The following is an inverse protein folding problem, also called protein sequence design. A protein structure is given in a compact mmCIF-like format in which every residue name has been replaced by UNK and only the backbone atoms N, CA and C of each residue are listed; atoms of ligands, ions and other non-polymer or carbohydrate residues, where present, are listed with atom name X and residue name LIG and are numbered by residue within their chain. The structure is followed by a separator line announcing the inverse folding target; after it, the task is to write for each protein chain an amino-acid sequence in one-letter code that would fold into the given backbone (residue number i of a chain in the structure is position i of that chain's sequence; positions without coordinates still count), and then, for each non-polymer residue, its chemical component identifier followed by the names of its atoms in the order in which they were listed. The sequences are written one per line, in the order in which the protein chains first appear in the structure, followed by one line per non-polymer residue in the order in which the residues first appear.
data_IF_148025717450
#
_entry.id   IF_148025717450
#
_cell.length_a   1.000
_cell.length_b   1.000
_cell.length_c   1.000
_cell.angle_alpha   90.00
_cell.angle_beta   90.00
_cell.angle_gamma   90.00
#
_symmetry.space_group_name_H-M   'P 1'
#
loop_
_entity.id
_entity.type
_entity.pdbx_description
1 polymer ?
#
# COMPACT_ATOMS: atom_id res chain seq x y z
N UNK A 1 31.89 -27.79 -7.73
CA UNK A 1 33.54 -27.85 -8.62
C UNK A 1 33.13 -29.48 -8.79
N UNK A 2 33.83 -29.92 -10.00
CA UNK A 2 33.81 -30.98 -10.63
C UNK A 2 32.94 -31.40 -10.93
N UNK A 3 32.51 -32.60 -12.20
CA UNK A 3 33.52 -33.06 -13.27
C UNK A 3 33.50 -32.48 -14.88
N UNK A 4 34.46 -31.84 -15.28
CA UNK A 4 34.79 -31.96 -16.77
C UNK A 4 35.27 -33.38 -17.11
N UNK A 5 34.61 -33.52 -18.60
CA UNK A 5 35.42 -34.01 -19.54
C UNK A 5 34.46 -34.55 -20.88
N UNK A 6 34.76 -33.52 -22.02
CA UNK A 6 34.41 -33.94 -22.83
C UNK A 6 34.32 -35.57 -23.57
N UNK A 7 34.15 -35.42 -25.12
CA UNK A 7 34.26 -35.72 -26.61
C UNK A 7 33.56 -37.16 -26.84
N UNK A 8 32.59 -37.89 -28.32
CA UNK A 8 32.82 -36.73 -29.27
C UNK A 8 32.05 -37.42 -30.30
N UNK A 9 31.97 -36.67 -31.34
CA UNK A 9 31.98 -37.06 -33.31
C UNK A 9 30.31 -36.63 -33.16
N UNK A 10 29.72 -35.77 -33.60
CA UNK A 10 28.67 -35.54 -34.71
C UNK A 10 29.61 -36.31 -36.07
N UNK A 11 28.77 -36.97 -36.68
CA UNK A 11 29.24 -37.82 -37.82
C UNK A 11 27.83 -37.10 -38.93
N UNK A 12 28.42 -36.48 -39.58
CA UNK A 12 27.79 -36.24 -41.06
C UNK A 12 27.65 -36.90 -41.82
N UNK A 13 26.29 -37.96 -41.91
CA UNK A 13 26.48 -38.72 -43.18
C UNK A 13 25.84 -38.13 -44.67
N UNK A 14 26.73 -37.67 -44.99
CA UNK A 14 26.77 -37.29 -46.20
C UNK A 14 25.60 -38.12 -47.62
N UNK A 15 24.82 -37.64 -47.74
CA UNK A 15 23.75 -37.98 -48.70
C UNK A 15 25.09 -37.99 -50.05
N UNK A 16 25.11 -39.36 -50.79
CA UNK A 16 25.46 -39.92 -51.90
C UNK A 16 24.27 -39.60 -53.13
N UNK A 17 24.44 -38.31 -53.58
CA UNK A 17 23.44 -38.35 -55.03
C UNK A 17 24.52 -39.33 -56.02
N UNK A 18 23.75 -40.22 -56.13
CA UNK A 18 24.14 -41.21 -57.32
C UNK A 18 23.60 -40.79 -58.87
N UNK A 19 24.26 -40.17 -59.89
CA UNK A 19 23.67 -39.97 -60.80
C UNK A 19 23.40 -41.30 -61.61
N UNK A 20 22.28 -40.93 -62.53
CA UNK A 20 21.92 -41.94 -63.49
C UNK A 20 23.33 -42.80 -64.22
N UNK A 21 23.28 -43.87 -64.77
CA UNK A 21 24.08 -44.17 -65.07
C UNK A 21 23.27 -46.13 -65.39
N UNK A 22 22.99 -46.55 -66.75
CA UNK A 22 22.66 -47.47 -66.67
C UNK A 22 23.85 -48.37 -67.60
N UNK A 23 23.75 -49.41 -66.97
CA UNK A 23 24.30 -50.36 -68.15
C UNK A 23 23.72 -51.58 -67.89
N UNK A 24 23.41 -52.67 -69.07
CA UNK A 24 22.54 -53.97 -69.06
C UNK A 24 23.01 -55.23 -68.76
N UNK A 25 22.27 -56.28 -68.72
CA UNK A 25 22.38 -57.44 -68.54
C UNK A 25 22.83 -58.17 -67.46
N UNK A 26 22.61 -59.38 -66.79
CA UNK A 26 23.03 -60.68 -66.66
C UNK A 26 21.82 -61.87 -66.70
N UNK A 27 21.51 -62.17 -67.80
CA UNK A 27 20.68 -63.63 -67.91
C UNK A 27 19.90 -64.18 -66.95
N UNK A 28 18.73 -64.81 -67.55
CA UNK A 28 18.14 -66.04 -67.31
C UNK A 28 17.60 -66.74 -66.24
N UNK A 29 16.10 -66.21 -65.83
CA UNK A 29 15.31 -67.35 -64.87
C UNK A 29 13.93 -67.67 -65.55
N UNK A 30 13.62 -68.56 -65.70
CA UNK A 30 12.51 -69.34 -66.50
C UNK A 30 11.18 -68.48 -66.42
N UNK A 31 10.48 -68.44 -67.55
CA UNK A 31 9.54 -67.44 -67.40
C UNK A 31 8.10 -67.59 -66.27
N UNK A 32 7.58 -68.63 -65.33
CA UNK A 32 7.20 -68.98 -64.50
C UNK A 32 7.50 -68.10 -63.16
N UNK A 33 8.50 -68.02 -63.13
CA UNK A 33 9.30 -67.15 -61.92
C UNK A 33 8.78 -65.31 -62.01
N UNK A 34 9.44 -65.42 -63.67
CA UNK A 34 8.72 -64.23 -63.51
C UNK A 34 7.59 -63.13 -62.92
N UNK A 35 6.60 -63.85 -63.61
CA UNK A 35 5.35 -63.56 -63.43
C UNK A 35 4.48 -63.85 -61.97
N UNK A 36 5.38 -64.45 -61.47
CA UNK A 36 5.02 -64.96 -59.41
C UNK A 36 5.62 -64.02 -58.82
N UNK A 37 6.64 -63.21 -59.17
CA UNK A 37 7.58 -62.56 -58.69
C UNK A 37 7.21 -61.25 -58.92
N UNK A 38 6.39 -60.87 -60.18
CA UNK A 38 6.23 -59.56 -60.85
C UNK A 38 4.49 -59.39 -60.14
N UNK A 39 3.45 -60.48 -60.07
CA UNK A 39 2.58 -60.10 -59.45
C UNK A 39 2.92 -59.68 -57.59
N UNK A 40 3.83 -60.63 -57.06
CA UNK A 40 3.60 -60.59 -55.55
C UNK A 40 4.55 -59.35 -55.09
N UNK A 41 5.66 -58.65 -55.88
CA UNK A 41 5.72 -58.09 -55.76
C UNK A 41 4.77 -56.39 -55.70
N UNK A 42 3.85 -56.35 -56.64
CA UNK A 42 2.96 -55.36 -56.83
C UNK A 42 1.64 -55.74 -55.60
N UNK A 43 1.39 -56.77 -54.89
CA UNK A 43 0.68 -57.14 -53.83
C UNK A 43 1.33 -56.86 -52.85
N UNK A 44 2.31 -56.68 -52.49
CA UNK A 44 3.24 -56.53 -51.13
C UNK A 44 3.26 -55.30 -51.08
N UNK A 45 3.86 -54.19 -51.86
CA UNK A 45 3.91 -52.59 -51.98
C UNK A 45 2.55 -51.99 -52.13
N UNK A 46 1.62 -52.48 -52.59
CA UNK A 46 0.17 -52.03 -52.85
C UNK A 46 -0.43 -52.10 -51.23
N UNK A 47 0.00 -53.70 -50.68
CA UNK A 47 -0.45 -53.53 -48.86
C UNK A 47 0.24 -52.46 -48.29
N UNK A 48 1.31 -52.36 -48.30
CA UNK A 48 2.10 -51.11 -47.71
C UNK A 48 1.41 -49.62 -47.77
N UNK A 49 1.48 -49.41 -49.18
CA UNK A 49 0.65 -48.03 -49.28
C UNK A 49 -0.43 -48.25 -48.93
N UNK A 50 -1.65 -48.93 -48.95
CA UNK A 50 -2.78 -49.01 -48.08
C UNK A 50 -2.54 -48.79 -46.86
N UNK A 51 -1.87 -49.43 -45.96
CA UNK A 51 -1.70 -49.28 -44.30
C UNK A 51 -0.88 -48.28 -43.68
N UNK A 52 -0.08 -46.91 -45.06
CA UNK A 52 0.04 -45.54 -44.92
C UNK A 52 -1.06 -45.02 -45.01
N UNK A 53 -2.08 -45.23 -45.66
CA UNK A 53 -3.19 -44.20 -46.67
C UNK A 53 -3.91 -44.56 -45.17
N UNK A 54 -4.17 -45.41 -44.80
CA UNK A 54 -4.92 -45.74 -43.62
C UNK A 54 -4.40 -45.17 -42.12
N UNK A 55 -3.39 -44.79 -42.01
CA UNK A 55 -2.81 -44.14 -40.67
C UNK A 55 -3.92 -42.83 -40.92
N UNK A 56 -4.50 -42.62 -39.27
CA UNK A 56 -4.67 -41.30 -39.10
C UNK A 56 -4.47 -41.16 -37.72
N UNK A 57 -3.99 -40.03 -37.52
CA UNK A 57 -2.98 -39.04 -36.46
C UNK A 57 -3.90 -38.93 -35.58
N UNK A 58 -5.58 -38.54 -35.15
CA UNK A 58 -6.33 -37.98 -34.23
C UNK A 58 -7.25 -38.92 -33.87
N UNK A 59 -7.10 -40.16 -34.45
CA UNK A 59 -7.71 -41.60 -33.73
C UNK A 59 -6.95 -42.29 -32.78
N UNK A 60 -7.56 -43.17 -31.59
CA UNK A 60 -6.33 -43.65 -30.81
C UNK A 60 -5.66 -44.90 -31.52
N UNK A 61 -6.29 -45.43 -32.66
CA UNK A 61 -5.73 -46.52 -33.53
C UNK A 61 -4.76 -45.87 -34.32
N UNK A 62 -4.10 -44.33 -34.14
CA UNK A 62 -2.73 -44.12 -34.61
C UNK A 62 -1.56 -45.16 -34.40
N UNK A 63 -1.50 -45.39 -33.06
CA UNK A 63 0.21 -46.35 -32.98
C UNK A 63 0.14 -47.46 -33.12
N UNK A 64 -0.72 -48.60 -33.24
CA UNK A 64 -1.04 -49.38 -33.86
C UNK A 64 -1.28 -49.40 -35.53
N UNK A 65 -1.60 -48.60 -36.25
CA UNK A 65 -1.81 -48.32 -37.52
C UNK A 65 -0.18 -47.84 -37.84
N UNK A 66 0.01 -47.13 -37.71
CA UNK A 66 1.88 -46.82 -37.61
C UNK A 66 2.90 -48.15 -37.80
N UNK A 67 2.52 -48.77 -36.43
CA UNK A 67 3.17 -50.07 -36.22
C UNK A 67 2.95 -50.68 -37.44
N UNK A 68 1.88 -51.00 -37.72
CA UNK A 68 1.24 -52.27 -38.95
C UNK A 68 2.09 -51.25 -40.24
N UNK A 69 2.19 -50.34 -40.38
CA UNK A 69 2.49 -49.79 -41.91
C UNK A 69 4.21 -49.67 -42.16
N UNK A 70 5.01 -49.61 -40.67
CA UNK A 70 6.22 -49.43 -40.45
C UNK A 70 6.90 -51.72 -40.67
N UNK A 71 6.25 -51.97 -39.77
CA UNK A 71 6.62 -53.43 -40.15
C UNK A 71 6.23 -53.97 -41.64
N UNK A 72 5.24 -53.86 -41.99
CA UNK A 72 5.08 -54.06 -43.48
C UNK A 72 5.70 -53.28 -44.39
N UNK A 73 6.73 -52.34 -44.24
CA UNK A 73 7.31 -51.23 -45.21
C UNK A 73 8.65 -51.85 -45.05
N UNK A 74 9.31 -52.43 -43.43
CA UNK A 74 9.85 -53.31 -43.40
C UNK A 74 10.14 -54.44 -43.69
N UNK A 75 9.54 -55.37 -44.02
CA UNK A 75 9.16 -56.99 -44.77
C UNK A 75 9.91 -56.52 -46.10
N UNK A 76 9.30 -55.56 -46.45
CA UNK A 76 9.79 -55.57 -48.41
C UNK A 76 11.25 -55.43 -48.17
N UNK A 77 11.31 -56.25 -49.39
CA UNK A 77 12.42 -56.01 -49.95
C UNK A 77 13.31 -54.32 -50.34
N UNK A 78 14.70 -54.32 -50.97
CA UNK A 78 15.27 -53.25 -51.22
C UNK A 78 14.68 -52.52 -52.72
N UNK A 79 14.39 -53.35 -53.24
CA UNK A 79 13.72 -53.21 -54.51
C UNK A 79 12.00 -52.81 -54.31
N UNK A 80 11.29 -53.53 -53.65
CA UNK A 80 9.88 -53.20 -53.09
C UNK A 80 9.76 -51.70 -52.26
N UNK A 81 10.68 -51.83 -51.70
CA UNK A 81 10.84 -50.44 -50.82
C UNK A 81 10.94 -48.99 -52.23
N UNK A 82 11.50 -48.85 -53.20
CA UNK A 82 11.63 -48.29 -53.93
C UNK A 82 10.31 -47.62 -54.65
N UNK A 83 9.27 -48.58 -54.55
CA UNK A 83 8.15 -48.38 -54.73
C UNK A 83 6.77 -47.95 -53.97
N UNK A 84 7.22 -48.00 -52.83
CA UNK A 84 6.59 -47.11 -52.24
C UNK A 84 5.89 -45.90 -52.30
N UNK A 85 5.23 -45.39 -52.93
CA UNK A 85 5.53 -44.06 -53.48
C UNK A 85 4.84 -42.86 -52.07
N UNK A 86 4.08 -43.59 -51.18
CA UNK A 86 3.88 -42.65 -49.92
C UNK A 86 4.67 -42.86 -49.03
N UNK A 87 5.73 -42.93 -49.08
CA UNK A 87 6.43 -43.45 -48.14
C UNK A 87 7.05 -41.80 -46.72
N UNK A 88 6.97 -40.74 -48.02
CA UNK A 88 7.11 -39.47 -47.08
C UNK A 88 6.02 -39.56 -46.21
N UNK A 89 4.96 -39.93 -46.12
CA UNK A 89 3.71 -39.85 -45.44
C UNK A 89 3.89 -40.65 -43.87
N UNK A 90 4.44 -42.11 -44.30
CA UNK A 90 5.28 -42.59 -43.44
C UNK A 90 6.29 -41.84 -42.53
N UNK A 91 6.83 -41.50 -43.19
CA UNK A 91 7.50 -40.11 -42.07
C UNK A 91 7.38 -39.71 -41.37
N UNK A 92 6.53 -38.68 -42.41
CA UNK A 92 5.62 -37.86 -41.33
C UNK A 92 5.00 -38.40 -39.72
N UNK A 93 4.25 -39.31 -40.48
CA UNK A 93 3.80 -40.24 -38.92
C UNK A 93 4.82 -40.38 -38.02
N UNK A 94 5.78 -41.01 -38.81
CA UNK A 94 7.12 -41.45 -37.43
C UNK A 94 7.12 -40.42 -36.58
N UNK A 95 7.16 -39.04 -37.38
CA UNK A 95 7.68 -37.77 -36.73
C UNK A 95 6.49 -37.27 -35.90
N UNK A 96 5.33 -37.41 -36.59
CA UNK A 96 4.00 -36.99 -34.84
C UNK A 96 4.17 -38.10 -34.15
N UNK A 97 4.83 -39.13 -34.42
CA UNK A 97 4.61 -40.20 -32.87
C UNK A 97 5.81 -39.63 -32.06
N UNK A 98 6.69 -39.22 -32.59
CA UNK A 98 7.93 -38.62 -32.11
C UNK A 98 7.01 -37.40 -30.91
N UNK A 99 6.48 -36.57 -31.66
CA UNK A 99 6.04 -34.96 -31.21
C UNK A 99 4.91 -35.47 -29.75
N UNK A 100 4.28 -36.74 -30.35
CA UNK A 100 2.93 -37.01 -29.43
C UNK A 100 3.69 -37.61 -28.04
N UNK A 101 5.04 -38.41 -28.14
CA UNK A 101 5.46 -38.78 -27.15
C UNK A 101 6.39 -37.82 -26.32
N UNK A 102 6.59 -36.88 -26.73
CA UNK A 102 7.01 -35.45 -26.11
C UNK A 102 6.11 -34.79 -25.56
N UNK A 103 4.91 -34.90 -25.89
CA UNK A 103 4.01 -33.83 -25.36
C UNK A 103 3.15 -35.04 -24.15
N UNK A 104 3.13 -36.13 -24.15
CA UNK A 104 2.64 -36.73 -23.00
C UNK A 104 3.64 -36.74 -22.12
N UNK A 105 5.48 -37.26 -22.16
CA UNK A 105 6.23 -36.50 -21.43
C UNK A 105 6.05 -35.49 -20.57
N UNK A 106 5.77 -34.21 -21.17
CA UNK A 106 5.24 -33.25 -20.74
C UNK A 106 3.97 -32.98 -19.91
N UNK A 107 3.21 -33.86 -19.98
CA UNK A 107 1.94 -34.02 -19.34
C UNK A 107 2.75 -34.94 -17.74
N UNK A 108 3.13 -35.50 -17.95
CA UNK A 108 3.77 -36.34 -16.56
C UNK A 108 5.05 -35.81 -16.01
N UNK A 109 5.52 -35.21 -16.00
CA UNK A 109 6.44 -33.94 -15.78
C UNK A 109 5.68 -32.98 -15.15
N UNK A 110 4.89 -32.58 -15.54
CA UNK A 110 3.79 -31.13 -15.21
C UNK A 110 3.08 -31.87 -14.04
N UNK A 111 2.54 -33.56 -13.70
CA UNK A 111 1.81 -33.70 -12.91
C UNK A 111 2.89 -34.61 -11.46
N UNK A 112 3.92 -34.65 -11.87
CA UNK A 112 4.90 -35.00 -10.81
C UNK A 112 5.90 -34.06 -10.71
N UNK A 113 5.74 -32.57 -10.69
CA UNK A 113 6.34 -31.44 -10.48
C UNK A 113 5.78 -30.87 -9.09
N UNK A 114 5.12 -31.48 -8.87
CA UNK A 114 4.25 -31.15 -7.45
C UNK A 114 4.07 -32.47 -6.20
N UNK A 115 4.59 -32.50 -5.08
CA UNK A 115 4.71 -33.29 -4.15
C UNK A 115 2.82 -33.30 -3.82
N UNK A 116 2.18 -34.38 -3.61
CA UNK A 116 0.63 -34.73 -3.90
C UNK A 116 0.62 -33.90 -2.11
N UNK A 117 1.50 -33.26 -1.63
CA UNK A 117 1.17 -32.99 -0.13
C UNK A 117 0.77 -30.97 -0.41
N UNK A 118 1.29 -31.21 -1.45
CA UNK A 118 1.51 -29.40 -2.22
C UNK A 118 -0.07 -28.64 -1.83
N UNK A 119 0.07 -27.59 -1.37
CA UNK A 119 -0.99 -26.46 -2.00
C UNK A 119 -1.12 -26.60 -3.47
N UNK A 120 -0.42 -26.66 -3.89
CA UNK A 120 -0.44 -26.19 -5.47
C UNK A 120 -0.70 -27.44 -6.48
N UNK A 121 -1.04 -28.80 -5.63
CA UNK A 121 -0.81 -30.07 -6.02
C UNK A 121 -2.37 -30.03 -7.04
N UNK A 122 -3.54 -29.52 -6.54
CA UNK A 122 -4.80 -29.82 -7.01
C UNK A 122 -4.67 -28.92 -8.38
N UNK A 123 -4.52 -27.53 -7.91
CA UNK A 123 -4.16 -26.46 -9.15
C UNK A 123 -3.69 -27.70 -10.40
N UNK A 124 -1.71 -27.94 -10.03
CA UNK A 124 -1.71 -28.67 -11.29
C UNK A 124 -2.04 -29.41 -11.83
N UNK A 125 -2.64 -30.48 -10.98
CA UNK A 125 -3.83 -31.98 -11.43
C UNK A 125 -4.74 -31.19 -12.72
N UNK A 126 -5.12 -30.43 -12.23
CA UNK A 126 -6.75 -29.54 -12.84
C UNK A 126 -6.36 -28.49 -13.91
N UNK A 127 -5.06 -28.30 -14.41
CA UNK A 127 -4.49 -27.27 -15.38
C UNK A 127 -3.79 -28.12 -16.26
N UNK A 128 -3.48 -29.47 -16.05
CA UNK A 128 -2.92 -30.38 -16.56
C UNK A 128 -4.17 -31.13 -17.37
N UNK A 129 -5.06 -31.46 -16.80
CA UNK A 129 -6.32 -31.86 -17.22
C UNK A 129 -7.16 -31.17 -17.86
N UNK A 130 -7.31 -29.74 -17.73
CA UNK A 130 -7.76 -29.09 -18.80
C UNK A 130 -7.06 -29.11 -20.06
N UNK A 131 -5.73 -29.18 -20.32
CA UNK A 131 -4.63 -29.11 -21.29
C UNK A 131 -4.76 -30.98 -21.68
N UNK A 132 -5.24 -32.15 -20.95
CA UNK A 132 -5.40 -33.29 -21.31
C UNK A 132 -6.78 -33.07 -21.77
N UNK A 133 -7.73 -32.74 -21.82
CA UNK A 133 -8.79 -32.98 -21.96
C UNK A 133 -8.84 -32.40 -24.09
N UNK A 134 -8.08 -31.31 -24.03
CA UNK A 134 -8.22 -30.69 -25.10
C UNK A 134 -7.28 -31.21 -26.43
N UNK A 135 -6.48 -32.31 -25.93
CA UNK A 135 -6.13 -33.35 -26.72
C UNK A 135 -6.74 -34.75 -27.66
N UNK A 136 -6.61 -34.99 -29.11
CA UNK A 136 -7.21 -35.64 -29.60
C UNK A 136 -6.74 -37.14 -29.37
N UNK A 137 -7.83 -37.97 -29.44
CA UNK A 137 -7.45 -39.64 -28.72
C UNK A 137 -6.37 -40.22 -29.13
N UNK A 138 -5.78 -39.87 -30.26
CA UNK A 138 -4.36 -40.69 -30.67
C UNK A 138 -3.27 -39.76 -29.52
N UNK A 139 -3.30 -38.97 -29.14
CA UNK A 139 -2.67 -38.01 -28.12
C UNK A 139 -2.77 -38.26 -27.11
N UNK A 140 -3.96 -38.35 -26.64
CA UNK A 140 -4.11 -39.32 -25.02
C UNK A 140 -4.13 -40.67 -25.18
N UNK A 141 -3.52 -40.95 -26.28
CA UNK A 141 -3.28 -42.86 -25.70
C UNK A 141 -1.80 -42.89 -25.68
N UNK A 142 -1.27 -41.89 -25.80
CA UNK A 142 0.39 -41.69 -25.39
C UNK A 142 0.69 -41.44 -23.93
N UNK A 143 -0.44 -41.11 -23.19
CA UNK A 143 -0.14 -40.87 -22.22
C UNK A 143 -0.12 -41.88 -21.60
N UNK A 144 0.70 -41.87 -19.77
CA UNK A 144 0.54 -43.20 -18.94
C UNK A 144 -1.05 -43.73 -18.63
N UNK A 145 -0.96 -44.86 -18.56
CA UNK A 145 -2.54 -45.23 -17.71
C UNK A 145 -2.85 -44.46 -16.00
N UNK A 146 -1.50 -44.00 -15.38
CA UNK A 146 -1.57 -43.95 -14.15
C UNK A 146 -1.68 -42.48 -13.80
N UNK A 147 -1.33 -41.98 -15.05
CA UNK A 147 -1.75 -40.06 -15.34
C UNK A 147 -2.87 -39.63 -16.14
N UNK A 148 -3.23 -40.90 -16.35
CA UNK A 148 -5.07 -40.96 -16.94
C UNK A 148 -5.83 -41.06 -16.28
N UNK A 149 -5.12 -42.12 -15.16
CA UNK A 149 -6.30 -41.87 -13.82
C UNK A 149 -6.54 -41.22 -13.08
N UNK A 150 -5.26 -40.20 -12.67
CA UNK A 150 -5.30 -39.22 -12.41
C UNK A 150 -6.07 -37.77 -12.72
N UNK A 151 -5.83 -37.82 -14.13
CA UNK A 151 -6.76 -36.76 -14.76
C UNK A 151 -8.10 -37.37 -14.80
N UNK A 152 -8.74 -38.75 -14.78
CA UNK A 152 -9.78 -38.91 -15.14
C UNK A 152 -10.50 -38.93 -13.80
N UNK A 153 -9.89 -38.98 -12.75
CA UNK A 153 -10.46 -39.34 -11.73
C UNK A 153 -10.97 -37.84 -10.40
N UNK A 154 -11.76 -38.07 -9.97
CA UNK A 154 -12.52 -37.32 -9.16
C UNK A 154 -11.61 -36.82 -7.96
N UNK A 155 -10.38 -35.76 -8.05
CA UNK A 155 -9.74 -35.52 -7.24
C UNK A 155 -10.20 -34.08 -6.01
N UNK A 156 -9.63 -34.32 -4.86
CA UNK A 156 -10.42 -33.95 -3.28
C UNK A 156 -9.57 -32.70 -3.76
N UNK A 157 -10.11 -31.43 -3.32
CA UNK A 157 -9.11 -30.31 -2.80
C UNK A 157 -7.97 -30.66 -1.85
N UNK A 158 -6.76 -30.08 -1.67
CA UNK A 158 -6.16 -30.18 -0.39
C UNK A 158 -6.23 -29.43 0.47
N UNK A 159 -7.76 -29.01 0.62
CA UNK A 159 -8.20 -28.25 1.64
C UNK A 159 -9.53 -28.75 1.58
N UNK A 160 -9.86 -28.73 3.26
CA UNK A 160 -11.32 -29.56 4.01
C UNK A 160 -12.10 -28.41 4.38
N UNK A 161 -13.40 -28.66 4.39
CA UNK A 161 -14.52 -28.07 5.06
C UNK A 161 -13.55 -27.59 6.44
N UNK A 162 -13.31 -28.34 6.96
CA UNK A 162 -12.72 -28.32 8.18
C UNK A 162 -11.62 -27.38 8.60
N UNK A 163 -10.79 -27.42 7.50
CA UNK A 163 -9.89 -26.35 7.42
C UNK A 163 -9.89 -25.37 7.69
N UNK A 164 -10.99 -25.11 6.55
CA UNK A 164 -11.44 -23.13 5.90
C UNK A 164 -11.80 -23.05 7.00
N UNK A 165 -13.27 -23.78 7.82
CA UNK A 165 -13.81 -23.53 9.04
C UNK A 165 -12.92 -23.01 10.13
N UNK A 166 -11.77 -24.33 10.98
CA UNK A 166 -10.68 -24.07 11.73
C UNK A 166 -9.98 -22.54 11.58
N UNK A 167 -9.33 -22.27 10.50
CA UNK A 167 -8.73 -21.02 10.36
C UNK A 167 -9.98 -19.65 10.36
N UNK A 168 -11.25 -19.87 9.98
CA UNK A 168 -12.19 -18.82 10.19
C UNK A 168 -12.47 -18.91 11.52
N UNK A 169 -12.46 -19.68 12.24
CA UNK A 169 -13.02 -19.68 13.72
C UNK A 169 -11.64 -19.09 14.64
N UNK A 170 -10.71 -19.40 14.13
CA UNK A 170 -9.23 -18.50 14.82
C UNK A 170 -9.14 -17.21 14.62
N UNK A 171 -9.12 -16.50 13.53
CA UNK A 171 -9.42 -15.32 13.55
C UNK A 171 -9.43 -14.80 14.73
N UNK A 172 -8.74 -13.75 14.77
CA UNK A 172 -8.79 -12.92 16.21
C UNK A 172 -7.78 -11.71 15.69
N UNK A 173 -9.14 -10.69 15.99
CA UNK A 173 -8.55 -9.29 15.62
C UNK A 173 -7.95 -8.48 16.37
N UNK A 174 -7.50 -8.97 17.63
CA UNK A 174 -6.11 -8.53 18.45
C UNK A 174 -4.47 -8.91 18.02
N UNK A 175 -4.71 -10.71 17.22
CA UNK A 175 -2.95 -10.83 16.55
C UNK A 175 -2.88 -9.78 15.53
N UNK A 176 -1.39 -9.20 15.92
CA UNK A 176 -0.58 -8.92 14.43
C UNK A 176 -0.93 -9.42 13.27
N UNK A 177 -1.00 -10.78 13.17
CA UNK A 177 -1.11 -11.46 12.09
C UNK A 177 -2.55 -11.96 11.15
N UNK A 178 -3.07 -10.93 12.24
CA UNK A 178 -4.54 -10.63 12.09
C UNK A 178 -5.13 -10.64 10.55
N UNK A 179 -4.85 -9.27 9.98
CA UNK A 179 -4.70 -9.59 8.47
C UNK A 179 -4.69 -10.15 7.29
N UNK A 180 -3.14 -10.80 7.75
CA UNK A 180 -2.86 -12.14 6.82
C UNK A 180 -3.72 -13.36 7.42
N UNK A 181 -3.80 -13.35 8.46
CA UNK A 181 -5.31 -15.09 8.74
C UNK A 181 -6.30 -14.75 7.82
N UNK A 182 -6.90 -13.51 7.81
CA UNK A 182 -8.21 -13.00 6.86
C UNK A 182 -8.33 -13.14 5.42
N UNK A 183 -6.65 -12.93 5.03
CA UNK A 183 -6.78 -12.82 3.82
C UNK A 183 -5.96 -14.52 3.44
N UNK A 184 -5.92 -15.24 4.19
CA UNK A 184 -5.31 -16.73 3.96
C UNK A 184 -6.40 -17.66 4.03
N UNK A 185 -7.58 -16.74 4.84
CA UNK A 185 -8.81 -17.74 5.12
C UNK A 185 -9.65 -17.55 3.78
N UNK A 186 -9.24 -16.26 3.04
CA UNK A 186 -10.41 -16.51 2.17
C UNK A 186 -9.53 -17.00 1.11
N UNK A 187 -8.51 -17.39 0.73
CA UNK A 187 -7.97 -17.76 -0.05
C UNK A 187 -7.85 -19.23 -0.11
N UNK A 188 -8.05 -19.83 0.97
CA UNK A 188 -8.94 -21.13 1.07
C UNK A 188 -10.25 -21.49 0.96
N UNK A 189 -10.79 -20.44 1.33
CA UNK A 189 -12.28 -20.90 1.13
C UNK A 189 -12.18 -20.87 -1.18
N UNK A 190 -11.96 -19.60 -1.01
CA UNK A 190 -11.89 -19.56 -2.64
C UNK A 190 -11.50 -20.86 -3.12
N UNK A 191 -10.19 -21.14 -2.38
CA UNK A 191 -9.73 -22.65 -3.02
C UNK A 191 -10.21 -23.66 -2.81
N UNK A 192 -11.25 -23.69 -1.83
CA UNK A 192 -12.15 -25.03 -1.68
C UNK A 192 -13.50 -24.89 -2.24
N UNK A 193 -13.89 -23.92 -3.11
CA UNK A 193 -15.22 -23.33 -4.07
C UNK A 193 -14.40 -23.28 -5.73
N UNK A 194 -13.59 -23.07 -5.97
CA UNK A 194 -13.55 -22.90 -7.15
C UNK A 194 -13.95 -24.20 -7.97
N UNK A 195 -14.03 -25.47 -7.15
CA UNK A 195 -14.25 -26.77 -7.68
C UNK A 195 -15.25 -27.65 -7.17
N UNK A 196 -16.05 -26.97 -5.97
CA UNK A 196 -16.60 -27.79 -5.30
C UNK A 196 -17.72 -26.66 -4.84
N UNK A 197 -19.09 -27.10 -5.19
CA UNK A 197 -20.14 -26.44 -4.23
C UNK A 197 -20.46 -26.27 -3.07
N UNK A 198 -19.43 -26.94 -2.49
CA UNK A 198 -19.80 -26.79 -0.73
C UNK A 198 -20.03 -25.74 -0.06
N UNK A 199 -20.88 -25.96 0.89
CA UNK A 199 -21.40 -24.50 1.46
C UNK A 199 -21.02 -24.83 2.78
N UNK A 200 -20.55 -24.03 3.65
CA UNK A 200 -19.74 -23.75 5.45
C UNK A 200 -21.27 -23.62 6.24
N UNK A 201 -20.42 -24.22 6.94
CA UNK A 201 -21.75 -24.09 8.52
C UNK A 201 -22.12 -22.87 8.26
N UNK A 202 -23.28 -22.94 9.29
CA UNK A 202 -24.17 -21.33 9.49
C UNK A 202 -23.36 -20.30 10.09
N UNK A 203 -23.10 -18.92 9.89
CA UNK A 203 -22.18 -18.17 10.15
C UNK A 203 -20.89 -18.20 10.34
N UNK A 204 -20.47 -19.04 9.92
CA UNK A 204 -18.90 -19.12 9.43
C UNK A 204 -18.16 -17.67 8.40
N UNK A 205 -18.97 -17.64 7.28
CA UNK A 205 -18.55 -17.26 6.10
C UNK A 205 -19.17 -15.92 6.56
N UNK A 206 -20.32 -15.44 7.49
CA UNK A 206 -20.66 -13.90 7.92
C UNK A 206 -19.33 -13.94 9.03
N UNK A 207 -18.82 -14.63 10.11
CA UNK A 207 -17.35 -14.25 10.40
C UNK A 207 -16.75 -14.10 9.34
N UNK A 208 -16.30 -14.72 8.66
CA UNK A 208 -14.93 -13.88 7.75
C UNK A 208 -15.28 -12.47 6.90
N UNK A 209 -17.11 -12.09 6.58
CA UNK A 209 -17.05 -11.23 5.75
C UNK A 209 -17.18 -10.07 7.09
N UNK A 210 -17.33 -10.44 8.22
CA UNK A 210 -17.03 -9.50 9.57
C UNK A 210 -15.78 -8.82 9.66
N UNK A 211 -14.77 -10.14 9.53
CA UNK A 211 -13.33 -10.01 9.66
C UNK A 211 -12.66 -9.00 8.82
N UNK A 212 -13.26 -9.25 7.44
CA UNK A 212 -12.82 -8.36 5.93
C UNK A 212 -13.08 -7.18 6.26
N UNK A 213 -14.21 -7.31 6.82
CA UNK A 213 -14.77 -5.45 6.68
C UNK A 213 -13.90 -4.96 7.91
N UNK A 214 -13.23 -5.50 8.91
CA UNK A 214 -12.89 -5.17 9.71
C UNK A 214 -11.23 -4.68 9.33
N UNK A 215 -10.88 -5.41 8.59
CA UNK A 215 -9.75 -5.35 7.78
C UNK A 215 -9.67 -4.20 6.62
N UNK A 216 -10.98 -4.09 5.97
CA UNK A 216 -10.97 -2.70 5.44
C UNK A 216 -11.39 -1.46 6.15
N UNK A 217 -11.60 -1.33 7.39
CA UNK A 217 -11.37 -0.27 8.29
C UNK A 217 -10.08 0.02 8.95
N UNK A 218 -9.52 -1.11 8.98
CA UNK A 218 -8.17 -0.84 10.07
C UNK A 218 -6.96 0.14 8.42
N UNK A 219 -7.08 -0.56 7.52
CA UNK A 219 -6.33 -0.20 6.45
C UNK A 219 -7.20 1.12 5.99
N UNK A 220 -7.95 2.09 5.96
CA UNK A 220 -8.48 3.54 5.86
C UNK A 220 -8.09 4.02 7.05
N UNK A 221 -8.21 3.70 8.17
CA UNK A 221 -7.88 4.54 9.42
C UNK A 221 -6.15 4.45 9.40
N UNK A 222 -5.51 3.11 8.99
CA UNK A 222 -3.95 3.24 8.97
C UNK A 222 -3.83 4.39 7.88
N UNK A 223 -4.57 4.39 6.38
CA UNK A 223 -3.50 5.15 5.58
C UNK A 223 -4.03 6.34 5.83
N UNK A 224 -4.77 7.30 6.56
CA UNK A 224 -5.11 8.38 7.23
C UNK A 224 -3.81 9.01 7.50
N UNK A 225 -3.21 7.98 8.45
CA UNK A 225 -1.91 8.36 9.19
C UNK A 225 -0.55 8.17 8.59
N UNK A 226 -0.97 7.53 7.43
CA UNK A 226 0.09 7.40 6.21
C UNK A 226 0.26 8.47 5.69
N UNK A 227 -1.02 9.32 4.93
CA UNK A 227 -1.29 10.39 4.46
C UNK A 227 -0.71 11.96 4.96
N UNK A 228 -0.56 11.40 6.53
CA UNK A 228 -0.77 12.58 7.20
C UNK A 228 0.79 12.68 7.32
N UNK A 229 1.49 11.65 7.73
CA UNK A 229 2.87 11.66 7.57
C UNK A 229 3.67 11.95 6.55
N UNK A 230 2.70 11.30 5.17
CA UNK A 230 3.47 11.81 3.53
C UNK A 230 3.43 13.55 3.95
N UNK A 231 2.34 14.10 4.61
CA UNK A 231 2.14 15.53 4.24
C UNK A 231 3.18 16.40 5.33
N UNK A 232 3.84 15.64 5.93
CA UNK A 232 5.23 16.04 6.51
C UNK A 232 5.98 16.57 5.53
N UNK A 233 7.11 18.22 5.85
CA UNK A 233 7.59 18.68 5.24
C UNK A 233 8.56 19.12 6.00
N UNK A 234 9.96 18.98 5.94
CA UNK A 234 11.27 19.56 7.01
C UNK A 234 11.37 21.00 6.67
N UNK A 235 10.72 21.91 5.47
CA UNK A 235 10.66 23.29 5.47
C UNK A 235 9.38 24.10 5.45
N UNK A 236 8.18 22.80 5.67
CA UNK A 236 7.00 23.86 6.01
C UNK A 236 6.17 23.41 7.31
N UNK A 237 6.67 21.97 8.04
CA UNK A 237 6.26 21.15 9.13
C UNK A 237 6.98 21.67 10.50
N UNK A 238 5.60 22.16 11.35
CA UNK A 238 6.51 22.81 12.82
C UNK A 238 6.60 21.12 13.32
N UNK A 239 6.71 21.54 14.86
CA UNK A 239 7.32 20.40 15.92
C UNK A 239 5.63 20.25 15.78
N UNK A 240 4.72 20.71 16.03
CA UNK A 240 3.37 20.82 16.81
C UNK A 240 2.88 19.99 15.42
N UNK A 241 3.00 20.01 14.43
CA UNK A 241 2.07 19.15 13.29
C UNK A 241 3.06 17.24 13.35
N UNK A 242 4.67 17.49 13.48
CA UNK A 242 5.27 16.51 13.78
C UNK A 242 4.50 15.72 15.14
N UNK A 243 4.16 16.61 16.10
CA UNK A 243 3.67 15.94 16.96
C UNK A 243 2.09 15.79 16.84
N UNK A 244 1.66 16.29 16.01
CA UNK A 244 0.01 15.97 15.83
C UNK A 244 -0.06 14.57 15.58
N UNK A 245 1.12 14.20 14.03
CA UNK A 245 1.01 12.95 13.64
C UNK A 245 1.48 11.50 14.09
N UNK A 246 2.23 12.18 15.25
CA UNK A 246 3.35 11.53 16.29
C UNK A 246 1.94 11.08 17.13
N UNK A 247 0.85 11.88 17.65
CA UNK A 247 -0.10 10.68 18.64
C UNK A 247 -1.41 10.57 17.67
N UNK A 248 -1.35 10.52 16.68
CA UNK A 248 -2.42 9.65 15.31
C UNK A 248 -1.97 8.55 15.33
N UNK A 249 -0.70 8.30 15.00
CA UNK A 249 0.19 7.15 15.20
C UNK A 249 -0.21 6.20 16.15
N UNK A 250 0.10 6.69 17.11
CA UNK A 250 0.10 5.93 19.01
C UNK A 250 -1.30 5.89 19.09
N UNK A 251 -2.35 6.62 18.58
CA UNK A 251 -4.02 6.13 18.96
C UNK A 251 -4.21 5.44 18.11
N UNK A 252 -3.18 4.45 16.89
CA UNK A 252 -3.66 3.16 16.18
C UNK A 252 -3.15 1.87 17.33
N UNK A 253 -4.38 0.97 16.77
CA UNK A 253 -3.89 -0.38 17.59
C UNK A 253 -2.84 -0.97 16.77
N UNK A 254 -1.74 -2.13 17.42
CA UNK A 254 -0.82 -2.75 16.97
C UNK A 254 -0.81 -2.85 15.63
N UNK A 255 -2.09 -3.76 15.70
CA UNK A 255 -2.54 -4.18 13.81
C UNK A 255 -2.39 -2.88 12.73
N UNK A 256 -2.75 -2.40 13.78
CA UNK A 256 -3.44 -1.12 12.67
C UNK A 256 -1.90 -0.15 12.22
N UNK A 257 -0.75 -0.50 13.05
CA UNK A 257 0.30 0.60 13.01
C UNK A 257 1.26 -0.55 11.86
N UNK A 258 1.38 -1.64 11.73
CA UNK A 258 1.92 -2.21 11.15
C UNK A 258 1.55 -2.20 9.59
N UNK A 259 0.04 -1.33 9.20
CA UNK A 259 -0.81 -1.10 7.89
C UNK A 259 0.24 0.56 7.66
N UNK A 260 0.74 1.15 8.60
CA UNK A 260 1.80 2.62 7.97
C UNK A 260 2.64 2.24 7.51
N UNK A 261 3.48 2.08 6.36
CA UNK A 261 4.31 2.05 5.58
C UNK A 261 5.88 2.98 5.89
N UNK A 262 5.52 4.12 6.07
CA UNK A 262 5.93 5.35 6.13
C UNK A 262 6.58 5.63 7.48
N UNK A 263 6.14 4.85 8.84
CA UNK A 263 6.82 4.95 9.67
C UNK A 263 8.31 5.44 9.73
N UNK A 264 8.74 4.93 9.57
CA UNK A 264 10.66 5.16 9.09
C UNK A 264 10.38 6.97 8.81
N UNK A 265 9.53 7.73 8.09
CA UNK A 265 10.02 8.90 7.87
C UNK A 265 9.50 9.27 9.51
N UNK A 266 8.42 9.58 9.94
CA UNK A 266 7.66 9.79 11.05
C UNK A 266 9.30 9.83 12.23
N UNK A 267 9.55 8.58 12.11
CA UNK A 267 10.48 8.27 12.86
C UNK A 267 12.32 9.28 13.14
N UNK A 268 12.18 9.63 11.76
CA UNK A 268 13.24 10.90 11.57
C UNK A 268 13.09 12.17 12.04
N UNK A 269 12.09 12.58 11.69
CA UNK A 269 10.80 13.65 12.34
C UNK A 269 11.40 14.06 13.95
N UNK A 270 10.66 12.60 14.24
CA UNK A 270 10.64 13.24 15.75
C UNK A 270 12.13 12.91 16.58
N UNK A 271 13.14 12.15 15.38
CA UNK A 271 14.38 12.15 16.41
C UNK A 271 15.32 13.47 15.83
N UNK A 272 14.91 14.31 15.21
CA UNK A 272 15.19 15.79 15.08
C UNK A 272 16.42 15.54 13.70
N UNK A 273 16.59 14.62 12.99
CA UNK A 273 17.12 14.46 11.32
C UNK A 273 16.77 15.72 10.84
N UNK A 274 15.81 16.29 10.87
CA UNK A 274 15.58 17.37 10.11
C UNK A 274 15.18 18.79 11.16
N UNK A 275 15.92 19.95 10.80
CA UNK A 275 15.73 21.29 11.28
C UNK A 275 14.43 22.02 10.78
N UNK A 276 13.36 21.64 11.90
CA UNK A 276 11.81 22.19 11.53
C UNK A 276 11.80 23.68 11.34
N UNK A 277 11.23 24.53 10.72
CA UNK A 277 10.64 25.92 11.28
C UNK A 277 9.96 25.60 12.53
N UNK A 278 10.45 26.28 13.13
CA UNK A 278 9.86 27.28 14.70
C UNK A 278 9.48 28.55 14.26
N UNK A 279 7.99 29.36 14.42
CA UNK A 279 7.12 30.35 14.11
C UNK A 279 8.63 31.46 13.84
N UNK A 280 10.00 31.60 13.89
CA UNK A 280 10.62 32.38 14.18
C UNK A 280 11.78 32.41 12.94
N UNK A 281 11.85 32.24 11.73
CA UNK A 281 12.64 32.43 10.92
C UNK A 281 12.00 33.39 9.62
N UNK A 282 11.48 33.89 9.79
CA UNK A 282 11.44 35.17 8.59
C UNK A 282 12.14 36.31 9.81
N UNK A 283 13.40 36.47 9.26
CA UNK A 283 14.61 37.49 9.72
C UNK A 283 13.35 39.25 9.46
N UNK A 284 12.82 39.65 10.55
CA UNK A 284 12.31 41.30 10.58
C UNK A 284 12.93 41.36 12.17
N UNK A 285 14.19 42.16 11.99
CA UNK A 285 14.58 42.61 13.29
C UNK A 285 13.24 43.56 13.20
N UNK A 286 13.36 43.22 14.39
CA UNK A 286 12.00 44.19 15.71
C UNK A 286 12.57 45.51 15.36
N UNK A 287 11.20 46.57 14.81
CA UNK A 287 11.52 48.06 14.73
C UNK A 287 11.46 48.85 16.62
N UNK A 288 12.16 48.54 16.89
CA UNK A 288 11.84 49.02 18.26
C UNK A 288 11.87 50.64 18.21
N UNK A 289 10.99 50.90 19.51
CA UNK A 289 10.91 52.27 20.08
C UNK A 289 11.68 52.96 20.89
N UNK A 290 12.60 54.03 20.78
CA UNK A 290 13.42 54.46 21.25
C UNK A 290 12.73 55.14 22.44
N UNK A 291 11.41 55.36 22.59
CA UNK A 291 10.29 55.98 23.32
C UNK A 291 9.41 54.88 23.92
N UNK A 292 9.89 53.58 23.73
CA UNK A 292 9.20 52.74 24.48
C UNK A 292 9.43 52.68 26.27
N UNK A 293 7.99 52.48 26.84
CA UNK A 293 8.29 52.41 28.48
C UNK A 293 9.45 50.92 28.80
N UNK A 294 10.23 51.05 29.73
CA UNK A 294 11.35 49.90 30.56
C UNK A 294 10.57 49.44 31.42
N UNK A 295 10.78 48.22 31.59
CA UNK A 295 10.02 47.18 33.02
C UNK A 295 11.02 47.92 33.89
N UNK A 296 10.24 47.91 35.08
CA UNK A 296 10.36 48.29 36.36
C UNK A 296 9.98 49.92 37.07
N UNK A 297 10.27 50.99 35.53
CA UNK A 297 10.38 52.21 35.50
C UNK A 297 8.90 52.66 35.36
N UNK A 298 8.76 53.83 36.03
CA UNK A 298 7.58 54.71 35.91
C UNK A 298 7.32 55.65 34.85
N UNK A 299 6.31 55.05 33.81
CA UNK A 299 6.54 55.94 32.37
C UNK A 299 5.71 56.35 32.48
N UNK A 300 5.35 58.20 31.91
CA UNK A 300 4.31 58.59 31.78
C UNK A 300 4.03 58.66 30.61
N UNK A 301 2.66 58.49 30.64
CA UNK A 301 1.89 58.73 28.89
C UNK A 301 1.33 59.66 28.30
N UNK A 302 1.85 59.65 26.90
CA UNK A 302 1.23 61.20 26.00
C UNK A 302 0.04 60.57 26.18
N UNK A 303 -0.72 62.14 26.31
CA UNK A 303 -2.05 62.76 26.24
C UNK A 303 -2.32 63.20 25.01
N UNK A 304 -3.14 62.17 23.73
CA UNK A 304 -4.12 63.01 22.93
C UNK A 304 -5.62 63.14 22.85
N UNK A 305 -6.16 64.08 23.11
CA UNK A 305 -7.48 64.35 23.53
C UNK A 305 -7.99 63.39 24.50
N UNK A 306 -8.52 62.50 24.71
CA UNK A 306 -9.32 62.06 25.64
C UNK A 306 -8.13 60.69 25.99
N UNK A 307 -7.01 60.28 25.11
CA UNK A 307 -6.54 59.10 24.82
C UNK A 307 -5.19 59.25 25.54
N UNK A 308 -4.48 58.49 26.03
CA UNK A 308 -3.37 58.40 26.56
C UNK A 308 -2.49 56.65 26.12
N UNK A 309 -1.33 57.74 25.35
CA UNK A 309 -1.18 56.16 24.55
C UNK A 309 1.18 56.16 25.13
N UNK A 310 1.38 54.85 25.31
CA UNK A 310 2.75 54.29 25.66
C UNK A 310 2.69 53.08 24.83
N UNK A 311 4.45 52.82 25.07
CA UNK A 311 4.69 51.76 23.95
C UNK A 311 5.73 50.86 24.70
N UNK A 312 5.66 49.57 24.07
CA UNK A 312 6.46 48.76 25.27
C UNK A 312 6.77 48.09 23.96
N UNK A 313 8.13 47.60 24.28
CA UNK A 313 9.07 46.62 23.71
C UNK A 313 9.07 45.20 23.50
N UNK A 314 8.82 44.38 22.71
CA UNK A 314 8.96 42.93 23.21
C UNK A 314 9.60 41.93 22.10
N UNK A 315 10.59 42.13 22.76
CA UNK A 315 11.83 40.80 22.27
C UNK A 315 12.09 39.88 23.17
N UNK A 316 12.78 38.68 22.12
CA UNK A 316 13.27 37.30 22.64
C UNK A 316 14.26 37.45 23.64
N UNK A 317 15.10 38.59 23.62
CA UNK A 317 16.60 38.79 24.33
C UNK A 317 16.15 40.43 25.92
N UNK A 318 14.95 39.63 26.10
CA UNK A 318 14.65 40.91 27.32
C UNK A 318 13.52 39.97 28.29
N UNK A 319 14.49 39.12 28.72
CA UNK A 319 13.45 38.30 29.84
C UNK A 319 13.25 39.58 31.02
N UNK A 320 12.38 40.23 30.74
CA UNK A 320 12.30 41.08 31.77
C UNK A 320 11.04 40.42 33.12
N UNK A 321 11.54 40.22 33.96
CA UNK A 321 11.00 39.80 35.21
C UNK A 321 9.70 40.89 36.04
N UNK A 322 9.84 42.20 35.57
CA UNK A 322 9.49 43.22 36.24
C UNK A 322 8.21 43.45 34.88
N UNK A 323 7.36 44.62 36.23
CA UNK A 323 5.59 44.96 35.36
C UNK A 323 6.22 46.45 34.59
N UNK A 324 5.47 46.92 33.85
CA UNK A 324 5.63 48.20 33.14
C UNK A 324 4.59 49.23 33.30
N UNK A 325 4.76 50.30 34.48
CA UNK A 325 4.57 51.11 35.48
C UNK A 325 3.39 52.50 34.64
N UNK A 326 2.33 52.51 34.15
CA UNK A 326 2.25 53.54 33.03
C UNK A 326 1.12 54.54 34.01
N UNK A 327 1.71 55.58 34.16
CA UNK A 327 1.33 56.70 34.48
C UNK A 327 0.18 57.84 33.65
N UNK A 328 -0.94 58.34 33.91
CA UNK A 328 -1.60 59.35 33.21
C UNK A 328 -1.69 60.52 34.25
N UNK A 329 -1.87 61.87 33.73
CA UNK A 329 -2.20 62.91 33.91
C UNK A 329 -3.44 63.19 34.97
N UNK A 330 -4.13 62.20 34.38
CA UNK A 330 -5.87 62.27 34.98
C UNK A 330 -6.10 60.86 36.36
N UNK A 331 -4.11 61.06 36.86
CA UNK A 331 -3.93 60.08 38.21
C UNK A 331 -4.88 58.60 37.99
N UNK A 332 -4.84 58.17 36.75
CA UNK A 332 -4.27 56.78 36.65
C UNK A 332 -3.24 56.03 36.38
N UNK A 333 -3.22 54.51 37.20
CA UNK A 333 -2.09 53.96 36.90
C UNK A 333 -1.97 52.77 36.11
N UNK A 334 -1.84 52.19 35.51
CA UNK A 334 -1.90 51.51 34.03
C UNK A 334 -0.72 50.46 34.54
N UNK A 335 -0.91 48.82 35.04
CA UNK A 335 0.29 47.85 35.02
C UNK A 335 0.49 47.00 34.75
N UNK A 336 1.12 46.80 33.34
CA UNK A 336 1.51 45.93 32.38
C UNK A 336 2.18 44.97 33.31
N UNK A 337 1.86 43.29 33.26
CA UNK A 337 1.97 42.31 33.67
C UNK A 337 3.61 42.11 32.96
N UNK A 338 4.36 41.41 33.96
CA UNK A 338 5.87 41.23 33.13
C UNK A 338 5.91 40.59 31.61
N UNK A 339 6.69 40.69 30.61
CA UNK A 339 6.25 39.97 29.02
C UNK A 339 6.32 38.63 29.05
N UNK A 340 7.09 38.05 29.89
CA UNK A 340 7.16 36.55 29.96
C UNK A 340 5.54 35.91 30.27
N UNK A 341 4.60 36.80 30.56
CA UNK A 341 3.03 36.38 30.63
C UNK A 341 2.50 36.46 29.18
N UNK A 342 2.96 37.52 28.60
CA UNK A 342 2.40 37.38 27.20
C UNK A 342 2.17 36.64 26.16
N UNK A 343 0.55 35.95 26.25
CA UNK A 343 0.34 34.84 25.45
C UNK A 343 0.91 34.70 24.24
N UNK A 344 0.99 36.58 23.43
CA UNK A 344 0.85 36.11 22.29
C UNK A 344 2.64 35.96 21.82
N UNK A 345 2.98 35.39 20.58
CA UNK A 345 4.24 34.93 20.49
C UNK A 345 4.73 36.09 19.35
N UNK A 346 4.28 37.17 18.85
CA UNK A 346 5.07 38.07 18.27
C UNK A 346 6.14 38.86 19.00
N UNK A 347 7.13 39.21 18.13
CA UNK A 347 7.70 40.26 18.61
C UNK A 347 7.27 42.15 18.11
N UNK A 348 7.68 42.78 18.76
CA UNK A 348 7.57 44.24 18.00
C UNK A 348 7.25 44.98 19.13
N UNK A 349 6.62 46.15 18.32
CA UNK A 349 6.07 47.51 19.28
C UNK A 349 4.26 47.11 20.19
N UNK A 350 4.63 46.88 21.21
CA UNK A 350 3.45 47.04 21.88
C UNK A 350 2.52 48.06 22.38
N UNK A 351 1.55 48.98 21.87
CA UNK A 351 1.12 50.02 21.88
C UNK A 351 -0.14 50.00 23.18
N UNK A 352 -0.48 50.57 23.98
CA UNK A 352 -0.62 50.67 25.16
C UNK A 352 -1.96 51.93 24.84
N UNK A 353 -3.04 51.89 24.86
CA UNK A 353 -4.00 53.14 25.02
C UNK A 353 -5.16 53.17 25.97
N UNK A 354 -5.25 54.25 26.72
CA UNK A 354 -6.11 54.19 27.46
C UNK A 354 -6.94 55.64 27.46
N UNK A 355 -8.09 55.26 27.19
CA UNK A 355 -9.41 56.00 26.79
C UNK A 355 -10.59 56.40 28.16
N UNK A 356 -10.42 57.65 28.40
CA UNK A 356 -11.48 58.20 29.48
C UNK A 356 -12.73 59.11 28.87
N UNK A 357 -13.91 58.53 28.64
CA UNK A 357 -14.84 58.98 28.75
C UNK A 357 -16.01 59.30 29.40
N UNK A 358 -15.78 60.42 30.12
CA UNK A 358 -16.75 59.91 31.19
C UNK A 358 -16.60 59.19 32.50
N UNK A 359 -17.98 58.11 32.52
CA UNK A 359 -17.63 57.04 33.04
C UNK A 359 -17.10 55.90 32.61
N UNK A 360 -16.97 55.81 31.31
CA UNK A 360 -16.09 54.49 31.23
C UNK A 360 -14.45 54.94 30.60
N UNK A 361 -14.03 53.73 30.63
CA UNK A 361 -12.28 53.56 30.66
C UNK A 361 -12.43 52.35 29.47
N UNK A 362 -11.18 52.94 28.63
CA UNK A 362 -11.31 51.76 27.75
C UNK A 362 -9.92 51.45 27.80
N UNK A 363 -9.14 50.18 28.13
CA UNK A 363 -7.61 49.55 28.03
C UNK A 363 -7.73 49.00 26.92
N UNK A 364 -6.84 49.27 25.76
CA UNK A 364 -6.41 48.81 24.36
C UNK A 364 -4.77 48.22 24.34
N UNK A 365 -4.59 47.07 24.26
CA UNK A 365 -2.90 47.05 24.51
C UNK A 365 -3.18 46.04 23.01
N UNK A 366 -2.11 46.46 22.04
CA UNK A 366 -1.83 45.78 20.66
C UNK A 366 -0.64 45.74 20.08
N UNK A 367 -0.06 44.57 19.79
CA UNK A 367 0.89 44.50 19.57
C UNK A 367 0.77 43.98 17.56
N UNK A 368 1.53 44.56 17.28
CA UNK A 368 1.70 44.38 15.61
C UNK A 368 -0.26 44.65 15.10
N UNK A 369 -0.81 45.81 15.67
CA UNK A 369 -2.04 45.81 15.62
C UNK A 369 -3.33 44.98 16.03
N UNK A 370 -2.61 43.79 16.50
CA UNK A 370 -3.44 42.72 17.18
C UNK A 370 -3.70 42.55 18.56
N UNK A 371 -5.26 42.19 18.99
CA UNK A 371 -5.03 42.70 20.56
C UNK A 371 -4.38 41.30 21.02
N UNK A 372 -4.04 41.80 22.57
CA UNK A 372 -2.78 40.95 23.67
C UNK A 372 -3.21 40.44 24.56
N UNK A 373 -3.23 39.50 24.87
CA UNK A 373 -3.40 38.66 26.03
C UNK A 373 -1.82 38.10 26.94
N UNK A 374 -2.51 38.13 28.21
CA UNK A 374 -1.95 38.29 29.53
C UNK A 374 -2.49 37.06 30.45
N UNK A 375 -0.85 35.87 30.46
CA UNK A 375 -1.61 34.75 31.89
C UNK A 375 -1.49 35.54 32.97
N UNK A 376 -1.01 36.60 33.41
CA UNK A 376 -1.21 37.89 34.16
C UNK A 376 -2.13 38.88 34.13
N UNK A 377 -2.63 39.29 35.26
CA UNK A 377 -3.43 40.68 35.32
C UNK A 377 -2.98 41.88 34.64
N UNK A 378 -3.43 42.55 33.88
CA UNK A 378 -3.32 43.61 33.74
C UNK A 378 -3.95 44.00 34.91
N UNK A 379 -3.59 45.88 35.48
CA UNK A 379 -4.30 46.30 36.62
C UNK A 379 -4.49 47.99 35.91
N UNK A 380 -5.50 48.27 36.01
CA UNK A 380 -6.09 49.42 35.98
C UNK A 380 -6.17 50.11 37.33
N UNK A 381 -5.57 50.98 38.07
CA UNK A 381 -5.33 51.73 39.59
C UNK A 381 -6.12 53.33 39.54
N UNK A 382 -6.79 53.32 39.86
CA UNK A 382 -8.32 54.46 40.35
C UNK A 382 -7.76 55.16 41.24
N UNK A 383 -7.51 56.72 41.39
CA UNK A 383 -7.70 57.19 42.87
C UNK A 383 -8.84 58.00 43.26
N UNK A 384 -9.30 58.47 43.82
CA UNK A 384 -10.39 59.45 44.81
C UNK A 384 -11.99 58.79 43.95
N UNK A 385 -11.87 57.83 43.84
CA UNK A 385 -13.69 57.11 43.69
C UNK A 385 -13.91 57.24 45.04
N UNK A 386 -15.21 57.19 45.30
CA UNK A 386 -16.23 56.45 46.38
C UNK A 386 -15.90 55.18 46.56
N UNK A 387 -15.36 54.59 47.82
CA UNK A 387 -15.30 52.97 47.90
C UNK A 387 -16.52 52.23 47.61
N UNK A 388 -17.73 52.81 47.27
CA UNK A 388 -18.95 51.93 46.97
C UNK A 388 -18.93 51.50 45.77
N UNK A 389 -17.96 52.06 44.56
CA UNK A 389 -18.19 52.45 43.28
C UNK A 389 -18.02 50.96 42.76
N UNK A 390 -18.43 50.22 41.88
CA UNK A 390 -18.45 49.40 41.18
C UNK A 390 -18.15 49.59 39.75
N UNK A 391 -17.42 48.41 39.41
CA UNK A 391 -16.96 48.22 37.51
C UNK A 391 -17.79 47.03 37.22
N UNK A 392 -18.11 47.73 35.69
CA UNK A 392 -19.11 46.54 34.99
C UNK A 392 -17.95 46.20 33.63
N UNK A 393 -17.63 45.42 33.11
CA UNK A 393 -17.02 44.82 31.64
C UNK A 393 -17.85 44.76 30.86
N UNK A 394 -17.83 44.76 29.18
CA UNK A 394 -18.65 44.54 28.36
C UNK A 394 -18.05 42.89 27.87
N UNK A 395 -18.83 41.70 28.13
CA UNK A 395 -18.38 40.71 27.62
C UNK A 395 -18.88 40.76 25.56
N UNK A 396 -18.28 39.77 25.14
CA UNK A 396 -18.08 39.42 23.48
C UNK A 396 -19.50 39.70 23.15
N UNK A 397 -20.78 39.41 23.61
CA UNK A 397 -21.76 39.91 23.24
C UNK A 397 -22.97 40.81 23.60
N UNK A 398 -21.73 41.56 24.13
CA UNK A 398 -22.39 43.42 24.41
C UNK A 398 -22.50 43.55 25.92
N UNK A 399 -22.97 42.23 26.27
CA UNK A 399 -23.77 42.41 27.95
C UNK A 399 -22.46 42.84 28.98
N UNK A 400 -23.10 43.68 29.78
CA UNK A 400 -22.47 43.80 31.19
C UNK A 400 -22.50 43.43 32.13
N UNK A 401 -21.29 42.73 32.47
CA UNK A 401 -20.63 41.70 33.44
C UNK A 401 -20.46 42.13 34.33
N UNK A 402 -20.29 41.91 35.92
CA UNK A 402 -19.40 42.73 36.82
C UNK A 402 -17.99 42.25 36.26
N UNK A 403 -17.29 43.29 36.92
CA UNK A 403 -15.59 43.21 36.19
C UNK A 403 -14.38 43.04 37.29
N UNK A 404 -13.72 42.12 37.36
CA UNK A 404 -13.01 41.81 38.84
C UNK A 404 -12.17 42.88 39.26
N UNK A 405 -12.27 43.59 40.02
CA UNK A 405 -11.52 44.51 40.76
C UNK A 405 -11.20 44.34 42.91
N UNK A 406 -10.41 45.23 43.53
CA UNK A 406 -9.80 44.98 44.64
C UNK A 406 -10.00 46.76 44.91
N UNK A 407 -10.26 46.94 46.05
CA UNK A 407 -10.44 48.06 47.16
C UNK A 407 -9.05 48.21 47.41
N UNK A 408 -8.09 49.04 48.44
CA UNK A 408 -6.82 49.42 48.46
C UNK A 408 -7.49 50.38 49.10
N UNK A 409 -7.39 50.96 50.00
CA UNK A 409 -7.89 52.54 50.81
C UNK A 409 -8.81 53.08 49.52
N UNK A 410 -7.97 53.90 49.15
CA UNK A 410 -8.64 54.85 48.69
C UNK A 410 -8.35 54.51 46.86
N UNK A 411 -7.74 52.99 46.63
CA UNK A 411 -7.32 53.21 45.46
C UNK A 411 -8.43 51.50 44.75
N UNK A 412 -8.71 52.24 43.49
CA UNK A 412 -9.37 51.15 42.78
C UNK A 412 -8.81 50.41 41.51
N UNK A 413 -8.40 48.99 41.72
CA UNK A 413 -7.58 48.46 40.92
C UNK A 413 -8.22 47.03 39.75
N UNK A 414 -8.89 47.63 39.10
CA UNK A 414 -9.52 47.00 38.17
C UNK A 414 -8.51 45.88 37.56
N UNK A 415 -8.93 44.45 37.22
CA UNK A 415 -7.71 43.38 36.79
C UNK A 415 -8.49 42.74 35.62
N UNK A 416 -7.43 42.45 34.58
CA UNK A 416 -7.96 42.03 33.19
C UNK A 416 -6.76 41.46 32.44
N UNK A 417 -6.97 40.12 32.18
CA UNK A 417 -5.48 39.51 31.06
C UNK A 417 -6.11 39.94 29.74
N UNK A 418 -7.07 40.71 29.18
CA UNK A 418 -7.10 41.27 27.69
C UNK A 418 -7.06 42.84 27.65
N UNK A 419 -7.46 43.47 26.87
CA UNK A 419 -7.69 44.74 26.16
C UNK A 419 -9.68 44.83 26.78
N UNK A 420 -9.78 45.67 27.12
CA UNK A 420 -11.24 45.88 27.59
C UNK A 420 -11.92 46.91 28.32
N UNK A 421 -13.41 47.27 27.83
CA UNK A 421 -14.31 48.66 28.27
C UNK A 421 -14.60 48.62 29.92
N UNK A 422 -14.65 48.93 30.56
CA UNK A 422 -14.79 48.87 32.08
C UNK A 422 -16.26 50.42 32.35
N UNK A 423 -17.60 50.31 32.58
CA UNK A 423 -18.36 50.92 32.64
C UNK A 423 -18.03 51.30 34.57
N UNK A 424 -17.82 52.56 35.09
CA UNK A 424 -17.66 53.03 36.69
C UNK A 424 -19.26 53.14 36.47
N UNK A 425 -19.77 52.95 38.13
CA UNK A 425 -20.81 52.81 38.42
C UNK A 425 -20.41 53.28 39.74
N UNK A 426 -21.19 54.84 40.23
CA UNK A 426 -20.83 55.30 41.71
C UNK A 426 -21.62 55.01 42.42
N UNK A 427 -21.56 54.56 43.27
CA UNK A 427 -23.26 54.43 44.22
C UNK A 427 -23.18 55.71 45.18
#
# INVERSE_FOLDING_TARGET
MKNKKRLALLTLVAVPSLLYSAPASAANLTDHSRTAYVYNYNANVSNVIQLINNINNTTATFQPNLEAALKAYNALTEVEKQYVTNYSTLSAHQQTRVAYRKLAAQIEEKLNSVESSSVHYYQNVLETRDWYNTLNAAQKSYVSASAQKILTSYITPNTSVDKVVNKIQLLNSSRLTFHKEVADARAELNALRRFTNVSLPVGIEQKLLDAELLVAKDKIVAKEVENAIASLSPKTSTVHDVQEVKTAFEALTPVQQELVPNVWTLVDFVQGKYTLPTKDNVPKKPVLSDVAAAPGKTTAMTKNKNTYKAKINVAETEIDTERFILTTKDKMTIIIPPLYTLVNEDEGVMNIEVTKKGNRITLKAELNKEPVTFDANMEIIMEGLPANSSFYRSNDFGKQVPADFTVSGNRHIIQTTTSGTFQIVRN
#
